data_IF_319051205745
#
_entry.id   IF_319051205745
#
_cell.length_a   1.000
_cell.length_b   1.000
_cell.length_c   1.000
_cell.angle_alpha   90.00
_cell.angle_beta   90.00
_cell.angle_gamma   90.00
#
_symmetry.space_group_name_H-M   'P 1'
#
loop_
_entity.id
_entity.type
_entity.pdbx_description
1 polymer ?
#
# COMPACT_ATOMS: atom_id res chain seq x y z
N UNK A 1 -6.60 45.00 38.34
CA UNK A 1 -6.40 44.20 38.62
C UNK A 1 -7.24 42.97 37.88
N UNK A 2 -6.75 41.72 37.61
CA UNK A 2 -6.79 41.25 36.21
C UNK A 2 -6.67 39.30 37.04
N UNK A 3 -7.87 38.74 37.06
CA UNK A 3 -7.73 37.07 37.28
C UNK A 3 -8.73 36.66 37.67
N UNK A 4 -9.08 35.14 37.57
CA UNK A 4 -8.38 34.42 36.59
C UNK A 4 -10.15 33.97 35.93
N UNK A 5 -9.66 33.30 34.63
CA UNK A 5 -10.65 32.32 33.80
C UNK A 5 -10.54 31.04 34.23
N UNK A 6 -11.41 30.60 34.31
CA UNK A 6 -12.29 29.10 34.34
C UNK A 6 -11.90 28.01 33.37
N UNK A 7 -10.74 27.76 33.01
CA UNK A 7 -11.04 26.86 31.57
C UNK A 7 -11.30 25.31 32.54
N UNK A 8 -12.69 25.08 31.91
CA UNK A 8 -13.01 23.85 32.00
C UNK A 8 -12.32 22.08 30.97
N UNK A 9 -11.00 22.20 32.14
CA UNK A 9 -10.54 20.72 31.65
C UNK A 9 -11.67 19.63 31.39
N UNK A 10 -11.94 19.37 29.83
CA UNK A 10 -13.21 18.06 29.84
C UNK A 10 -11.82 17.12 29.60
N UNK A 11 -11.40 16.00 30.08
CA UNK A 11 -10.96 14.95 30.48
C UNK A 11 -11.51 14.13 29.73
N UNK A 12 -10.96 13.89 28.31
CA UNK A 12 -11.52 12.93 27.13
C UNK A 12 -11.28 11.37 27.54
N UNK A 13 -12.30 11.08 28.11
CA UNK A 13 -12.36 9.44 28.83
C UNK A 13 -12.09 8.12 27.69
N UNK A 14 -11.02 8.49 26.79
CA UNK A 14 -10.59 7.40 25.95
C UNK A 14 -9.08 6.84 26.24
N UNK A 15 -8.94 6.59 27.18
CA UNK A 15 -7.68 5.84 27.32
C UNK A 15 -7.90 4.67 28.23
N UNK A 16 -7.16 3.21 28.16
CA UNK A 16 -7.46 1.98 28.41
C UNK A 16 -8.57 0.97 27.91
N UNK A 17 -8.76 0.42 26.45
CA UNK A 17 -9.32 -0.90 26.27
C UNK A 17 -8.10 -1.84 26.68
N UNK A 18 -8.06 -2.73 27.46
CA UNK A 18 -6.76 -3.38 27.65
C UNK A 18 -6.46 -4.46 26.43
N UNK A 19 -5.42 -4.32 25.96
CA UNK A 19 -5.09 -5.55 24.78
C UNK A 19 -5.53 -6.90 25.71
N UNK A 20 -6.38 -7.46 25.20
CA UNK A 20 -5.98 -8.95 25.54
C UNK A 20 -5.47 -9.79 24.68
N UNK A 21 -4.93 -10.94 24.69
CA UNK A 21 -4.18 -11.57 24.53
C UNK A 21 -4.70 -13.40 23.66
N UNK A 22 -4.76 -13.78 22.87
CA UNK A 22 -5.47 -14.51 21.68
C UNK A 22 -5.26 -15.79 22.62
N UNK A 23 -6.79 -15.87 22.53
CA UNK A 23 -7.19 -16.90 22.92
C UNK A 23 -7.55 -17.74 21.74
N UNK A 24 -7.11 -19.28 21.89
CA UNK A 24 -7.31 -20.24 21.06
C UNK A 24 -8.92 -21.11 21.08
N UNK A 25 -9.67 -20.37 21.61
CA UNK A 25 -11.19 -20.94 21.82
C UNK A 25 -11.89 -19.91 21.25
N UNK A 26 -12.98 -20.90 20.12
CA UNK A 26 -14.07 -20.05 19.05
C UNK A 26 -15.09 -19.47 20.61
N UNK A 27 -15.68 -18.17 20.38
CA UNK A 27 -16.49 -17.48 21.80
C UNK A 27 -17.46 -17.67 20.48
N UNK A 28 -18.64 -18.63 21.40
CA UNK A 28 -19.82 -18.86 20.64
C UNK A 28 -20.37 -17.09 21.27
N UNK A 29 -20.75 -16.33 20.08
CA UNK A 29 -21.36 -14.79 20.09
C UNK A 29 -23.03 -15.28 20.43
N UNK A 30 -23.35 -14.51 21.72
CA UNK A 30 -24.59 -14.36 22.02
C UNK A 30 -25.57 -14.15 20.97
N UNK A 31 -26.10 -15.19 20.45
CA UNK A 31 -27.19 -15.95 19.34
C UNK A 31 -26.87 -16.48 18.10
N UNK A 32 -25.54 -17.26 17.82
CA UNK A 32 -25.35 -17.68 16.96
C UNK A 32 -25.27 -18.70 17.20
N UNK A 33 -25.60 -19.73 16.65
CA UNK A 33 -25.16 -21.67 16.59
C UNK A 33 -24.05 -22.05 16.21
N UNK A 34 -23.26 -20.75 16.01
CA UNK A 34 -21.35 -21.34 14.85
C UNK A 34 -20.70 -20.09 15.36
N UNK A 35 -19.32 -20.85 15.47
CA UNK A 35 -18.33 -20.26 16.10
C UNK A 35 -17.78 -19.09 14.73
N UNK A 36 -17.61 -17.78 15.77
CA UNK A 36 -17.10 -16.71 15.18
C UNK A 36 -15.83 -16.23 15.28
N UNK A 37 -14.11 -16.13 14.69
CA UNK A 37 -13.29 -15.67 15.28
C UNK A 37 -13.56 -14.26 15.81
N UNK A 38 -12.33 -14.31 17.01
CA UNK A 38 -12.53 -13.12 18.02
C UNK A 38 -12.14 -11.71 17.40
N UNK A 39 -11.43 -12.21 16.05
CA UNK A 39 -10.96 -10.75 15.67
C UNK A 39 -11.93 -9.99 14.61
N UNK A 40 -13.23 -10.79 13.98
CA UNK A 40 -14.08 -10.11 13.74
C UNK A 40 -15.38 -9.94 14.37
N UNK A 41 -15.50 -10.22 15.52
CA UNK A 41 -16.56 -10.14 16.31
C UNK A 41 -16.53 -8.56 16.63
N UNK A 42 -15.03 -7.60 16.70
CA UNK A 42 -16.21 -6.18 16.47
C UNK A 42 -16.85 -5.55 15.16
N UNK A 43 -16.25 -6.06 14.14
CA UNK A 43 -17.12 -5.84 12.80
C UNK A 43 -18.41 -6.73 12.90
N UNK A 44 -18.97 -7.38 13.35
CA UNK A 44 -20.16 -7.61 12.95
C UNK A 44 -21.34 -6.83 12.77
N UNK A 45 -22.13 -6.17 12.11
CA UNK A 45 -22.88 -5.34 12.57
C UNK A 45 -24.55 -5.69 13.47
N UNK A 46 -24.60 -4.82 14.29
CA UNK A 46 -26.12 -5.39 15.00
C UNK A 46 -27.35 -5.67 14.34
N UNK A 47 -27.10 -6.05 12.95
CA UNK A 47 -28.51 -6.48 11.75
C UNK A 47 -27.70 -7.15 11.07
N UNK A 48 -28.76 -7.44 10.07
CA UNK A 48 -29.16 -8.43 8.95
C UNK A 48 -27.96 -7.67 7.60
N UNK A 49 -26.86 -8.63 7.33
CA UNK A 49 -26.11 -8.48 6.08
C UNK A 49 -26.85 -8.60 5.13
N UNK A 50 -26.79 -7.38 3.98
CA UNK A 50 -27.19 -7.42 2.95
C UNK A 50 -26.07 -7.30 1.78
N UNK A 51 -26.04 -8.11 0.73
CA UNK A 51 -25.46 -7.75 -0.54
C UNK A 51 -25.94 -7.38 -1.61
N UNK A 52 -25.54 -5.94 -2.16
CA UNK A 52 -26.18 -5.17 -3.40
C UNK A 52 -26.28 -6.39 -4.45
N UNK A 53 -27.43 -7.18 -4.70
CA UNK A 53 -27.48 -8.20 -6.42
C UNK A 53 -27.95 -7.05 -7.15
N UNK A 54 -28.32 -6.11 -7.25
CA UNK A 54 -28.57 -5.48 -8.47
C UNK A 54 -28.83 -3.83 -7.67
N UNK A 55 -29.25 -3.00 -8.79
CA UNK A 55 -29.84 -1.69 -7.98
C UNK A 55 -30.78 -1.42 -6.84
N UNK A 56 -31.78 -2.18 -7.25
CA UNK A 56 -33.38 -2.64 -6.66
C UNK A 56 -33.34 -3.61 -5.26
N UNK A 57 -32.29 -4.54 -5.88
CA UNK A 57 -32.99 -5.69 -5.05
C UNK A 57 -31.12 -6.07 -4.24
N UNK A 58 -31.45 -5.79 -2.87
CA UNK A 58 -30.97 -6.67 -1.48
C UNK A 58 -31.04 -8.00 -1.38
N UNK A 59 -30.29 -8.95 -1.21
CA UNK A 59 -30.47 -10.17 -1.03
C UNK A 59 -29.81 -9.79 0.31
N UNK A 60 -30.20 -10.73 1.42
CA UNK A 60 -30.36 -10.74 2.96
C UNK A 60 -29.12 -11.84 2.59
N UNK A 61 -28.21 -11.80 3.40
CA UNK A 61 -26.86 -12.98 3.40
C UNK A 61 -26.98 -13.78 4.92
N UNK A 62 -27.35 -15.00 4.75
CA UNK A 62 -27.07 -15.76 5.86
C UNK A 62 -26.24 -16.12 6.69
N UNK A 63 -26.50 -15.53 8.30
CA UNK A 63 -25.07 -15.58 9.22
C UNK A 63 -24.47 -16.95 9.16
N UNK A 64 -23.45 -17.17 9.05
CA UNK A 64 -22.46 -18.11 9.19
C UNK A 64 -22.03 -18.39 7.82
N UNK A 65 -22.69 -18.37 6.66
CA UNK A 65 -22.75 -18.59 5.40
C UNK A 65 -21.17 -18.22 5.18
N UNK A 66 -20.09 -18.91 4.08
CA UNK A 66 -19.23 -18.38 3.66
C UNK A 66 -18.95 -16.84 3.15
N UNK A 67 -20.30 -16.32 2.41
CA UNK A 67 -20.42 -15.10 1.90
C UNK A 67 -20.48 -14.15 3.24
N UNK A 68 -21.12 -14.63 4.22
CA UNK A 68 -21.26 -13.41 5.66
C UNK A 68 -19.96 -13.57 6.06
N UNK A 69 -19.36 -14.45 6.16
CA UNK A 69 -17.19 -14.19 6.89
C UNK A 69 -16.99 -13.05 5.66
N UNK A 70 -17.25 -13.60 4.11
CA UNK A 70 -16.49 -12.85 3.21
C UNK A 70 -17.25 -11.23 3.47
N UNK A 71 -17.87 -10.74 3.86
CA UNK A 71 -18.49 -9.49 3.97
C UNK A 71 -18.15 -8.97 5.31
N UNK A 72 -18.13 -9.62 6.20
CA UNK A 72 -17.33 -9.52 7.59
C UNK A 72 -15.79 -8.62 7.20
N UNK A 73 -15.30 -10.13 6.79
CA UNK A 73 -13.38 -9.60 6.55
C UNK A 73 -13.05 -8.46 5.98
N UNK A 74 -14.53 -8.29 4.52
CA UNK A 74 -14.24 -6.68 4.19
C UNK A 74 -14.61 -5.76 5.14
N UNK A 75 -15.57 -6.07 6.42
CA UNK A 75 -16.04 -5.10 6.57
C UNK A 75 -14.73 -4.33 7.54
N UNK A 76 -14.12 -5.77 8.05
CA UNK A 76 -12.88 -5.21 8.91
C UNK A 76 -11.34 -4.64 7.88
N UNK A 77 -11.39 -5.08 6.70
CA UNK A 77 -10.21 -4.52 5.48
C UNK A 77 -10.91 -3.25 5.18
N UNK A 78 -11.88 -2.49 4.97
CA UNK A 78 -12.32 -1.40 5.32
C UNK A 78 -12.12 -0.15 6.50
N UNK A 79 -12.23 -0.60 7.29
CA UNK A 79 -11.76 -0.14 8.65
C UNK A 79 -10.75 -0.14 9.03
N UNK A 80 -9.64 -1.17 8.81
CA UNK A 80 -7.99 -1.32 9.03
C UNK A 80 -7.65 -0.12 8.13
N UNK A 81 -8.04 -0.23 6.72
CA UNK A 81 -7.75 0.88 5.98
C UNK A 81 -7.59 2.25 6.44
N UNK A 82 -8.94 2.60 6.72
CA UNK A 82 -9.54 3.75 7.63
C UNK A 82 -8.51 4.12 8.81
N UNK A 83 -8.45 3.25 9.51
CA UNK A 83 -7.12 3.22 10.85
C UNK A 83 -6.05 3.80 10.35
N UNK A 84 -5.28 2.90 9.15
CA UNK A 84 -3.71 2.97 8.84
C UNK A 84 -4.38 4.11 7.53
N UNK A 85 -4.76 5.28 7.22
CA UNK A 85 -4.93 6.10 7.06
C UNK A 85 -4.75 7.52 7.99
N UNK A 86 -5.61 7.34 8.84
CA UNK A 86 -5.55 7.87 10.22
C UNK A 86 -4.08 8.11 10.92
N UNK A 87 -3.97 6.85 10.81
CA UNK A 87 -2.64 6.68 11.71
C UNK A 87 -1.33 7.48 10.45
N UNK A 88 -0.96 7.35 9.61
CA UNK A 88 -0.54 8.49 8.31
C UNK A 88 -0.80 9.35 8.23
N UNK A 89 -1.62 10.06 8.36
CA UNK A 89 -2.07 11.21 8.88
C UNK A 89 -1.87 11.97 10.37
N UNK A 90 -1.14 11.06 11.40
CA UNK A 90 -0.90 11.24 12.65
C UNK A 90 0.57 11.31 12.43
N UNK A 91 1.46 10.45 12.06
CA UNK A 91 2.89 10.37 11.73
C UNK A 91 3.49 11.46 10.91
N UNK A 92 2.71 11.69 9.70
CA UNK A 92 3.05 12.69 8.78
C UNK A 92 2.96 14.21 9.71
N UNK A 93 1.99 14.51 10.53
CA UNK A 93 2.18 15.43 10.96
C UNK A 93 3.15 15.39 12.41
N UNK A 94 3.40 14.40 13.31
CA UNK A 94 4.36 14.54 14.08
C UNK A 94 5.80 14.43 13.65
N UNK A 95 5.82 14.29 12.21
CA UNK A 95 6.85 14.62 11.24
C UNK A 95 7.22 15.69 11.24
N UNK A 96 6.10 16.73 10.96
CA UNK A 96 6.30 17.66 10.57
C UNK A 96 6.56 18.72 12.04
N UNK A 97 5.99 18.20 12.91
CA UNK A 97 6.20 19.14 14.64
C UNK A 97 7.95 18.66 14.69
N UNK A 98 8.29 17.31 14.68
CA UNK A 98 9.68 17.06 14.94
C UNK A 98 10.66 17.89 13.92
N UNK A 99 9.89 18.36 12.43
CA UNK A 99 11.26 19.12 11.91
C UNK A 99 10.89 20.24 11.74
N UNK A 100 10.28 21.04 12.62
CA UNK A 100 9.96 22.11 13.01
C UNK A 100 9.38 22.77 11.29
N UNK A 101 8.59 22.42 10.78
CA UNK A 101 8.15 22.61 9.39
C UNK A 101 7.03 22.41 9.30
N UNK A 102 5.88 22.62 8.43
CA UNK A 102 4.90 22.92 7.60
C UNK A 102 4.64 21.32 6.96
N UNK A 103 3.24 20.96 7.21
CA UNK A 103 3.71 19.63 6.42
C UNK A 103 2.91 19.60 4.81
N UNK A 104 2.71 20.85 4.20
CA UNK A 104 2.98 21.89 3.29
C UNK A 104 4.55 21.16 2.45
N UNK A 105 5.59 21.83 3.34
CA UNK A 105 7.06 21.87 3.11
C UNK A 105 7.06 20.19 2.92
N UNK A 106 6.92 19.44 3.82
CA UNK A 106 7.91 18.23 3.56
C UNK A 106 6.82 17.23 2.26
N UNK A 107 5.25 17.20 1.99
CA UNK A 107 4.75 17.23 0.98
C UNK A 107 5.75 17.87 -0.22
N UNK A 108 6.06 19.03 -0.37
CA UNK A 108 6.57 19.48 -1.32
C UNK A 108 8.03 18.75 -1.62
N UNK A 109 9.07 18.86 -0.56
CA UNK A 109 9.99 17.90 -0.62
C UNK A 109 10.03 16.80 -0.90
N UNK A 110 8.85 15.68 -0.61
CA UNK A 110 8.34 14.53 -1.25
C UNK A 110 8.47 14.68 -2.53
N UNK A 111 7.69 15.38 -3.13
CA UNK A 111 6.87 15.66 -4.37
C UNK A 111 8.27 15.75 -5.20
N UNK A 112 9.22 16.81 -4.54
CA UNK A 112 10.05 17.09 -5.32
C UNK A 112 11.59 15.73 -5.83
N UNK A 113 11.00 15.14 -4.55
CA UNK A 113 12.06 13.90 -4.35
C UNK A 113 11.24 12.59 -5.32
N UNK A 114 10.34 12.58 -5.68
CA UNK A 114 9.93 11.75 -6.96
C UNK A 114 9.81 12.22 -8.08
N UNK A 115 9.98 13.82 -8.43
CA UNK A 115 10.44 14.25 -9.66
C UNK A 115 11.16 14.02 -9.72
N UNK A 116 12.46 14.25 -9.22
CA UNK A 116 13.72 13.82 -9.32
C UNK A 116 14.29 12.61 -9.60
N UNK A 117 13.71 11.63 -9.14
CA UNK A 117 13.83 9.84 -9.48
C UNK A 117 13.36 9.62 -10.26
N UNK A 118 12.23 10.24 -10.66
CA UNK A 118 11.48 9.56 -12.12
C UNK A 118 12.48 10.62 -13.32
N UNK A 119 12.98 11.63 -12.90
CA UNK A 119 13.74 12.28 -14.17
C UNK A 119 14.89 11.37 -14.09
N UNK A 120 15.79 11.07 -12.91
CA UNK A 120 16.66 10.18 -12.94
C UNK A 120 16.77 9.12 -13.78
N UNK A 121 15.33 8.20 -13.64
CA UNK A 121 15.38 6.94 -13.58
C UNK A 121 15.17 6.89 -15.68
N UNK A 122 14.10 7.57 -16.21
CA UNK A 122 13.99 8.12 -17.88
C UNK A 122 15.21 8.31 -18.13
N UNK A 123 15.80 9.25 -17.74
CA UNK A 123 17.63 9.86 -17.87
C UNK A 123 18.33 8.32 -18.23
N UNK A 124 18.43 7.62 -17.05
CA UNK A 124 18.93 6.30 -17.06
C UNK A 124 18.82 5.21 -18.06
N UNK A 125 17.60 5.33 -18.37
CA UNK A 125 16.76 4.57 -19.33
C UNK A 125 17.30 4.83 -20.69
N UNK A 126 17.16 6.06 -21.01
CA UNK A 126 17.73 6.38 -22.40
C UNK A 126 19.27 6.42 -22.48
N UNK A 127 19.91 6.87 -21.76
CA UNK A 127 21.36 6.62 -21.72
C UNK A 127 21.72 5.06 -21.58
N UNK A 128 21.30 4.53 -20.81
CA UNK A 128 21.75 3.22 -21.23
C UNK A 128 21.14 2.38 -22.53
N UNK A 129 20.33 2.81 -22.64
CA UNK A 129 19.47 2.36 -24.23
C UNK A 129 20.53 2.65 -25.04
N UNK A 130 21.15 4.14 -25.09
CA UNK A 130 21.80 4.32 -26.14
C UNK A 130 23.52 3.28 -26.18
N UNK A 131 23.70 3.73 -24.81
CA UNK A 131 25.09 2.64 -24.77
C UNK A 131 24.96 1.94 -25.06
N UNK A 132 23.79 0.40 -25.04
CA UNK A 132 23.78 -0.75 -25.11
C UNK A 132 24.08 -0.66 -26.92
N UNK A 133 23.04 0.41 -27.10
CA UNK A 133 22.73 0.27 -28.94
C UNK A 133 24.29 0.52 -29.37
N UNK A 134 24.88 1.67 -28.77
CA UNK A 134 26.11 1.77 -29.09
C UNK A 134 27.09 0.35 -29.58
N UNK A 135 27.06 -0.10 -28.47
CA UNK A 135 28.02 -1.98 -28.33
C UNK A 135 27.70 -2.83 -28.95
N UNK A 136 26.51 -2.88 -29.15
CA UNK A 136 25.75 -4.04 -30.32
C UNK A 136 26.38 -3.76 -31.56
N UNK A 137 26.44 -1.97 -31.65
CA UNK A 137 26.83 -1.95 -33.48
C UNK A 137 28.16 -2.20 -33.39
N UNK A 138 29.10 -2.06 -32.27
CA UNK A 138 30.44 -2.06 -32.13
C UNK A 138 31.06 -3.53 -32.12
N UNK A 139 30.30 -4.52 -31.72
CA UNK A 139 30.24 -6.12 -31.89
C UNK A 139 29.88 -6.60 -33.12
N UNK A 140 29.28 -5.87 -33.55
CA UNK A 140 28.32 -6.27 -35.51
C UNK A 140 29.85 -5.81 -36.41
N UNK A 141 30.31 -5.08 -36.03
CA UNK A 141 31.40 -4.29 -36.64
C UNK A 141 32.50 -4.97 -36.72
N UNK A 142 32.69 -5.18 -35.94
CA UNK A 142 34.24 -6.32 -35.23
C UNK A 142 33.86 -7.49 -36.25
N UNK A 143 32.93 -8.35 -35.15
CA UNK A 143 32.21 -9.62 -36.24
C UNK A 143 32.53 -9.87 -38.13
N UNK A 144 32.03 -8.84 -38.54
CA UNK A 144 31.81 -8.38 -39.69
C UNK A 144 33.40 -8.08 -40.21
N UNK A 145 34.35 -7.19 -39.55
CA UNK A 145 35.45 -7.34 -40.23
C UNK A 145 36.95 -8.95 -40.29
N UNK A 146 36.22 -9.28 -38.85
CA UNK A 146 36.45 -11.13 -38.71
C UNK A 146 36.18 -12.47 -40.13
N UNK A 147 34.72 -11.88 -40.11
CA UNK A 147 34.22 -12.43 -41.25
C UNK A 147 35.05 -12.22 -42.73
N UNK A 148 35.13 -10.86 -42.87
CA UNK A 148 35.64 -10.37 -44.07
C UNK A 148 37.62 -10.59 -44.35
N UNK A 149 38.15 -10.99 -43.04
CA UNK A 149 39.97 -11.48 -43.01
C UNK A 149 39.55 -13.27 -43.01
N UNK A 150 39.00 -13.60 -42.60
CA UNK A 150 38.29 -15.67 -42.71
C UNK A 150 38.34 -15.47 -44.21
N UNK A 151 37.25 -15.08 -44.87
CA UNK A 151 37.18 -15.10 -46.13
C UNK A 151 38.20 -14.41 -47.16
N UNK A 152 38.79 -13.63 -46.67
CA UNK A 152 40.37 -13.45 -47.78
C UNK A 152 41.45 -14.35 -47.67
N UNK A 153 41.39 -14.88 -46.13
CA UNK A 153 42.34 -16.09 -45.76
C UNK A 153 41.87 -17.22 -46.20
N UNK A 154 41.04 -17.49 -46.70
CA UNK A 154 40.16 -18.58 -47.76
C UNK A 154 40.32 -18.52 -49.48
N UNK A 155 40.70 -17.32 -49.59
CA UNK A 155 40.80 -17.32 -51.10
C UNK A 155 42.34 -17.15 -51.63
N UNK A 156 43.21 -16.51 -50.53
CA UNK A 156 44.77 -16.93 -50.55
C UNK A 156 45.34 -18.09 -50.69
N UNK A 157 44.34 -18.96 -49.76
CA UNK A 157 44.70 -20.39 -49.87
C UNK A 157 44.33 -21.64 -50.57
N UNK A 158 43.38 -20.91 -51.75
CA UNK A 158 43.21 -21.45 -52.70
C UNK A 158 43.75 -21.33 -54.48
N UNK A 159 44.61 -20.24 -54.07
CA UNK A 159 46.08 -20.50 -55.35
C UNK A 159 47.28 -20.44 -54.44
#
# INVERSE_FOLDING_TARGET
MNLPATSKTSVSTYDQVPLQTPSTTPVFNHGYDFAIPDDLLPFIPNGPLYVLCTRTKRTFIIPGSNRWFTEVRRLKRVHDAEEATKQRLIDETNQSKLLITSLKKIEQCVNLTQDLTRFQNVYHKHMTSFSERRDRLKKKKIKSDHDRLLLQRRYLRRY
#
